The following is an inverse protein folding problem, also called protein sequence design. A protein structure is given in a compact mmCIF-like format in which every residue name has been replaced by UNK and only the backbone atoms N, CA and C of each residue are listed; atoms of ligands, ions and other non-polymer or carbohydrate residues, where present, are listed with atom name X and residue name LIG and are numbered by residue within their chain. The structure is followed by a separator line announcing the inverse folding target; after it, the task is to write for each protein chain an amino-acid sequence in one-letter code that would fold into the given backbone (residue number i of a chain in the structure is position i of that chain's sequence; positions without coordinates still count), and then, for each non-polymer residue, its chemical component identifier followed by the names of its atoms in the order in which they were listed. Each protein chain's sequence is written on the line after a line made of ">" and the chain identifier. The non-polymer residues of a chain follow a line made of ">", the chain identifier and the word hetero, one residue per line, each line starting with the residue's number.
data_IF_006371002079
#
_entry.id   IF_006371002079
#
_cell.length_a   1.000
_cell.length_b   1.000
_cell.length_c   1.000
_cell.angle_alpha   90.00
_cell.angle_beta   90.00
_cell.angle_gamma   90.00
#
_symmetry.space_group_name_H-M   'P 1'
#
loop_
_entity.id
_entity.type
_entity.pdbx_description
1 polymer ?
#
# COMPACT_ATOMS: atom_id res chain seq x y z
N UNK A 1 -28.35 3.10 16.29
CA UNK A 1 -28.86 2.37 14.52
C UNK A 1 -27.98 3.74 14.05
N UNK A 2 -27.59 3.37 12.98
CA UNK A 2 -26.66 3.35 11.90
C UNK A 2 -26.84 4.49 11.11
N UNK A 3 -26.42 5.93 11.09
CA UNK A 3 -26.34 7.36 10.34
C UNK A 3 -26.20 7.32 8.90
N UNK A 4 -25.07 6.84 8.57
CA UNK A 4 -24.91 6.49 7.31
C UNK A 4 -26.51 6.03 6.32
N UNK A 5 -26.29 6.56 4.93
CA UNK A 5 -26.79 5.99 4.38
C UNK A 5 -26.84 4.56 3.36
N UNK A 6 -27.48 3.68 3.40
CA UNK A 6 -26.66 2.04 3.37
C UNK A 6 -25.54 1.37 3.19
N UNK A 7 -23.88 2.36 3.17
CA UNK A 7 -23.38 1.74 3.41
C UNK A 7 -21.95 3.16 4.15
N UNK A 8 -21.39 2.74 4.94
CA UNK A 8 -20.26 3.76 5.88
C UNK A 8 -19.28 4.28 4.46
N UNK A 9 -18.64 3.48 4.04
CA UNK A 9 -17.88 3.59 2.60
C UNK A 9 -18.25 4.93 1.65
N UNK A 10 -19.64 4.42 1.25
CA UNK A 10 -20.21 5.24 0.17
C UNK A 10 -20.46 6.74 0.81
N UNK A 11 -20.57 6.88 2.17
CA UNK A 11 -20.75 7.67 2.42
C UNK A 11 -19.68 8.70 2.86
N UNK A 12 -18.79 7.71 3.20
CA UNK A 12 -17.51 8.29 3.11
C UNK A 12 -16.74 8.90 2.09
N UNK A 13 -17.14 8.33 0.97
CA UNK A 13 -16.69 8.76 -0.60
C UNK A 13 -17.65 9.63 -1.02
N UNK A 14 -19.04 9.76 -0.50
CA UNK A 14 -19.56 11.08 -0.55
C UNK A 14 -18.85 12.82 -0.17
N UNK A 15 -18.66 12.03 1.38
CA UNK A 15 -18.10 13.34 2.43
C UNK A 15 -16.45 13.86 1.56
N UNK A 16 -15.63 12.92 0.75
CA UNK A 16 -14.50 13.29 0.60
C UNK A 16 -14.60 13.51 -1.03
N UNK A 17 -15.73 13.86 -1.62
CA UNK A 17 -15.73 13.65 -3.15
C UNK A 17 -15.09 14.79 -3.80
N UNK A 18 -15.10 16.34 -2.94
CA UNK A 18 -14.47 17.29 -3.56
C UNK A 18 -12.85 17.37 -2.73
N UNK A 19 -12.08 16.20 -2.67
CA UNK A 19 -10.85 16.11 -2.43
C UNK A 19 -10.55 15.13 -4.10
N UNK A 20 -9.22 15.86 -4.50
CA UNK A 20 -8.54 15.54 -6.09
C UNK A 20 -8.06 14.16 -6.02
N UNK A 21 -7.48 13.51 -4.74
CA UNK A 21 -7.03 12.55 -4.83
C UNK A 21 -8.22 11.17 -5.49
N UNK A 22 -7.61 10.31 -6.40
CA UNK A 22 -8.52 9.13 -6.56
C UNK A 22 -9.39 8.45 -5.86
N UNK A 23 -10.51 8.27 -6.32
CA UNK A 23 -11.48 7.14 -5.67
C UNK A 23 -10.97 6.01 -5.54
N UNK A 24 -10.50 5.39 -5.58
CA UNK A 24 -9.78 4.23 -5.11
C UNK A 24 -8.55 4.25 -3.54
N UNK A 25 -8.19 5.18 -3.81
CA UNK A 25 -7.79 5.67 -2.09
C UNK A 25 -8.65 6.12 -1.35
N UNK A 26 -9.79 6.63 -1.56
CA UNK A 26 -10.39 7.10 -0.57
C UNK A 26 -11.33 5.58 0.18
N UNK A 27 -11.26 5.10 -1.15
CA UNK A 27 -12.08 3.40 -0.86
C UNK A 27 -11.36 2.75 0.80
N UNK A 28 -10.19 2.52 0.33
CA UNK A 28 -8.83 1.87 0.61
C UNK A 28 -8.46 2.77 2.05
N UNK A 29 -8.82 4.10 1.88
CA UNK A 29 -8.77 4.71 3.34
C UNK A 29 -9.95 4.54 4.24
N UNK A 30 -11.00 4.94 3.67
CA UNK A 30 -12.12 4.06 4.49
C UNK A 30 -11.90 2.85 5.43
N UNK A 31 -12.14 1.77 4.11
CA UNK A 31 -11.67 0.32 4.69
C UNK A 31 -10.25 0.10 6.24
N UNK A 32 -9.59 0.84 6.00
CA UNK A 32 -8.27 1.28 6.83
C UNK A 32 -8.98 2.05 7.93
N UNK A 33 -9.48 2.67 7.85
CA UNK A 33 -10.34 3.74 9.28
C UNK A 33 -11.21 2.48 10.17
N UNK A 34 -12.00 1.75 9.06
CA UNK A 34 -12.89 0.85 9.90
C UNK A 34 -12.03 0.06 10.78
N UNK A 35 -10.82 -0.80 9.84
CA UNK A 35 -10.00 -1.42 10.18
C UNK A 35 -9.67 -1.63 11.89
N UNK A 36 -8.71 0.10 11.92
CA UNK A 36 -8.67 0.70 12.78
C UNK A 36 -9.36 0.93 14.31
N UNK A 37 -10.72 0.96 13.62
CA UNK A 37 -12.05 1.27 14.87
C UNK A 37 -12.06 -0.33 15.72
N UNK A 38 -12.43 -1.54 14.43
CA UNK A 38 -12.33 -2.89 14.81
C UNK A 38 -11.55 -3.12 15.84
N UNK A 39 -10.30 -3.54 15.74
CA UNK A 39 -8.96 -3.37 16.09
C UNK A 39 -9.10 -5.44 16.06
N UNK A 40 -9.18 -5.72 17.66
CA UNK A 40 -9.62 -7.31 17.88
C UNK A 40 -11.12 -7.43 17.99
N UNK A 41 -11.90 -6.70 18.15
CA UNK A 41 -13.10 -6.72 18.71
C UNK A 41 -13.94 -7.92 18.02
N UNK A 42 -14.12 -7.99 16.60
CA UNK A 42 -14.51 -8.64 15.61
C UNK A 42 -13.32 -9.88 14.56
N UNK A 43 -13.93 -10.65 14.72
CA UNK A 43 -12.70 -12.07 14.14
C UNK A 43 -13.72 -13.01 13.10
N UNK A 44 -12.78 -13.75 12.38
CA UNK A 44 -13.34 -14.78 11.73
C UNK A 44 -12.82 -15.98 12.15
N UNK A 45 -12.92 -17.24 13.24
CA UNK A 45 -12.30 -18.07 13.60
C UNK A 45 -12.18 -19.31 12.11
N UNK A 46 -10.87 -19.57 12.43
CA UNK A 46 -10.00 -20.60 11.66
C UNK A 46 -9.25 -22.10 12.63
N UNK A 47 -10.70 -22.28 13.69
CA UNK A 47 -10.32 -23.13 14.50
C UNK A 47 -9.27 -23.44 15.37
N UNK A 48 -7.92 -22.94 15.08
CA UNK A 48 -6.85 -23.32 15.56
C UNK A 48 -6.51 -21.55 15.65
N UNK A 49 -6.98 -20.53 14.91
CA UNK A 49 -6.32 -18.89 15.02
C UNK A 49 -7.52 -18.38 14.99
N UNK A 50 -7.43 -17.29 14.92
CA UNK A 50 -8.53 -16.30 14.29
C UNK A 50 -7.91 -15.29 13.34
N UNK A 51 -8.63 -14.90 11.96
CA UNK A 51 -8.46 -14.10 11.45
C UNK A 51 -8.97 -12.17 11.80
N UNK A 52 -8.13 -11.78 12.11
CA UNK A 52 -8.72 -9.69 12.57
C UNK A 52 -8.50 -9.28 11.30
N UNK A 53 -9.35 -8.36 11.10
CA UNK A 53 -9.68 -7.64 9.87
C UNK A 53 -8.60 -6.29 9.77
N UNK A 54 -7.46 -6.13 10.53
CA UNK A 54 -6.66 -5.51 10.24
C UNK A 54 -5.71 -5.74 8.69
N UNK A 55 -5.40 -4.37 8.34
CA UNK A 55 -4.44 -4.12 7.38
C UNK A 55 -3.66 -3.39 7.36
N UNK A 56 -2.79 -3.90 6.51
CA UNK A 56 -1.93 -2.93 5.96
C UNK A 56 -1.85 -2.40 4.46
N UNK A 57 -1.78 -0.66 4.54
CA UNK A 57 -2.18 -0.21 3.09
C UNK A 57 -1.44 0.69 2.88
N UNK A 58 -0.50 0.54 1.67
CA UNK A 58 0.00 1.52 1.03
C UNK A 58 -0.50 2.13 -0.11
N UNK A 59 -0.86 3.61 -0.02
CA UNK A 59 -1.11 4.73 -0.79
C UNK A 59 -0.20 5.21 -1.76
N UNK A 60 0.08 4.71 -3.25
CA UNK A 60 1.09 5.16 -3.81
C UNK A 60 0.71 5.79 -4.87
N UNK A 61 1.50 6.97 -5.45
CA UNK A 61 0.92 7.67 -6.93
C UNK A 61 1.79 8.82 -6.51
N UNK A 62 1.91 9.91 -7.77
CA UNK A 62 3.09 10.99 -7.67
C UNK A 62 2.93 11.96 -7.00
N UNK A 63 3.76 12.41 -6.92
CA UNK A 63 3.92 13.60 -6.03
C UNK A 63 2.64 14.96 -5.92
N UNK A 64 1.88 14.98 -5.35
CA UNK A 64 0.97 16.25 -5.87
C UNK A 64 0.09 15.96 -6.14
N UNK A 65 -0.65 14.43 -6.30
CA UNK A 65 -1.99 13.61 -5.94
C UNK A 65 -3.17 14.10 -5.38
N UNK A 66 -2.63 14.69 -4.40
CA UNK A 66 -3.28 14.53 -3.28
C UNK A 66 -3.63 13.88 -2.01
N UNK A 67 -2.77 12.10 -2.45
CA UNK A 67 -2.91 11.83 -1.39
C UNK A 67 -2.83 11.24 0.23
N UNK A 68 -2.05 12.21 0.52
CA UNK A 68 -1.33 12.71 1.75
C UNK A 68 -2.71 13.38 2.27
N UNK A 69 -2.96 14.56 1.47
CA UNK A 69 -4.52 15.38 2.03
C UNK A 69 -5.79 14.00 2.19
N UNK A 70 -5.92 13.31 1.58
CA UNK A 70 -6.93 12.20 1.39
C UNK A 70 -6.58 11.38 2.78
N UNK A 71 -5.44 10.51 2.94
CA UNK A 71 -5.26 9.90 4.00
C UNK A 71 -5.52 10.91 5.10
N UNK A 72 -4.83 11.82 5.55
CA UNK A 72 -5.41 12.90 6.31
C UNK A 72 -6.68 13.05 7.06
N UNK A 73 -7.74 13.08 6.19
CA UNK A 73 -9.13 13.83 5.79
C UNK A 73 -9.68 12.25 6.43
N UNK A 74 -9.23 11.09 6.25
CA UNK A 74 -9.74 9.81 6.98
C UNK A 74 -9.45 9.51 7.53
N UNK A 75 -8.37 9.32 8.95
CA UNK A 75 -7.38 9.03 9.81
C UNK A 75 -7.59 10.48 10.99
N UNK A 76 -8.23 11.38 10.21
CA UNK A 76 -8.72 12.59 11.42
C UNK A 76 -9.73 12.09 12.18
N UNK A 77 -10.81 11.20 11.73
CA UNK A 77 -11.89 10.19 12.16
C UNK A 77 -11.52 10.01 13.39
N UNK A 78 -10.18 9.14 13.39
CA UNK A 78 -9.30 7.87 14.38
C UNK A 78 -9.33 8.46 15.90
N UNK A 79 -8.91 9.72 15.91
CA UNK A 79 -8.55 10.64 16.83
C UNK A 79 -9.51 10.96 17.79
N UNK A 80 -11.14 10.74 17.20
CA UNK A 80 -12.30 10.91 18.03
C UNK A 80 -12.89 9.45 18.04
N UNK A 81 -12.62 8.38 18.29
CA UNK A 81 -12.43 7.11 18.74
C UNK A 81 -12.18 6.78 19.71
N UNK A 82 -12.92 6.59 20.76
CA UNK A 82 -12.18 5.82 21.99
C UNK A 82 -11.78 4.30 21.85
N UNK A 83 -10.74 4.55 22.83
CA UNK A 83 -9.65 3.03 22.68
C UNK A 83 -9.17 2.94 21.33
N UNK A 84 -9.04 3.63 20.59
CA UNK A 84 -8.23 3.92 19.53
C UNK A 84 -6.79 4.63 19.54
N UNK A 85 -5.62 3.99 20.04
CA UNK A 85 -4.32 4.42 20.14
C UNK A 85 -3.39 4.84 18.85
N UNK A 86 -3.83 5.65 18.23
CA UNK A 86 -3.45 6.60 16.79
C UNK A 86 -2.19 6.82 16.90
N UNK A 87 -1.27 6.74 15.60
CA UNK A 87 0.32 7.13 15.70
C UNK A 87 0.60 7.23 15.05
N UNK A 88 0.75 9.20 14.85
CA UNK A 88 1.32 10.02 13.40
C UNK A 88 3.03 9.95 13.52
N UNK A 89 3.00 10.31 11.82
CA UNK A 89 4.37 10.08 11.41
C UNK A 89 5.55 8.92 11.64
N UNK A 90 6.01 8.83 13.33
CA UNK A 90 6.84 7.88 13.68
C UNK A 90 6.77 7.25 14.40
N UNK A 91 6.61 5.97 14.50
CA UNK A 91 6.12 4.69 15.21
C UNK A 91 8.01 4.07 15.48
N UNK A 92 9.04 4.62 16.67
CA UNK A 92 9.76 3.49 16.40
C UNK A 92 9.49 2.48 17.21
N UNK A 93 10.51 1.24 16.54
CA UNK A 93 10.04 -0.47 17.88
C UNK A 93 10.35 -0.27 19.35
N UNK A 94 11.29 0.93 19.81
CA UNK A 94 11.41 1.27 21.29
C UNK A 94 9.80 1.68 21.68
N UNK A 95 9.14 2.67 20.80
CA UNK A 95 7.60 3.05 21.38
C UNK A 95 6.75 2.07 21.49
N UNK A 96 7.17 1.48 20.45
CA UNK A 96 5.91 0.40 20.07
C UNK A 96 5.78 -0.48 21.18
N UNK A 97 7.21 -1.21 21.67
CA UNK A 97 7.56 -1.94 23.06
C UNK A 97 7.11 -0.92 24.19
N UNK A 98 7.79 0.21 24.30
CA UNK A 98 6.53 0.73 25.73
C UNK A 98 5.46 0.60 25.62
N UNK A 99 4.92 1.20 24.87
CA UNK A 99 3.43 1.78 24.50
C UNK A 99 2.81 -0.04 25.02
N UNK A 100 3.24 -0.82 24.11
CA UNK A 100 2.54 -2.30 24.07
C UNK A 100 3.06 -2.68 25.58
N UNK A 101 3.94 -2.40 26.49
CA UNK A 101 4.00 -3.09 27.62
C UNK A 101 2.86 -2.08 28.84
N UNK A 102 2.63 -0.93 28.84
CA UNK A 102 2.28 -0.07 29.37
C UNK A 102 0.26 -0.59 29.45
N UNK A 103 0.12 -1.13 27.88
CA UNK A 103 -0.75 -1.69 27.80
C UNK A 103 -1.35 -2.93 28.23
N UNK A 104 -0.41 -3.72 28.01
CA UNK A 104 -0.54 -4.89 29.14
C UNK A 104 -0.75 -5.07 31.07
N UNK A 105 0.78 -3.94 31.14
CA UNK A 105 0.50 -3.91 32.74
C UNK A 105 -0.93 -3.21 33.34
N UNK A 106 -1.35 -2.67 32.24
CA UNK A 106 -3.27 -2.09 32.44
C UNK A 106 -4.30 -2.64 31.67
N UNK A 107 -3.95 -4.19 31.61
CA UNK A 107 -4.98 -5.23 31.43
C UNK A 107 -5.73 -4.79 29.96
N UNK A 108 -5.17 -3.65 29.08
CA UNK A 108 -5.24 -3.43 28.00
C UNK A 108 -4.59 -4.46 26.54
N UNK A 109 -5.41 -4.71 25.43
CA UNK A 109 -5.12 -5.54 24.51
C UNK A 109 -4.00 -4.48 23.79
N UNK A 110 -2.96 -4.72 23.12
CA UNK A 110 -1.90 -4.21 22.26
C UNK A 110 -2.59 -4.27 21.18
N UNK A 111 -3.71 -3.10 20.76
CA UNK A 111 -3.59 -2.56 19.89
C UNK A 111 -3.20 -0.97 19.43
N UNK A 112 -3.04 -0.70 18.20
CA UNK A 112 -2.60 0.15 17.25
C UNK A 112 -2.85 0.87 15.85
N UNK A 113 -3.21 1.65 15.71
CA UNK A 113 -3.19 2.25 14.33
C UNK A 113 -2.11 3.09 13.68
N UNK A 114 -1.35 2.64 13.27
CA UNK A 114 -0.45 3.88 12.67
C UNK A 114 -0.59 4.67 11.54
N UNK A 115 -0.44 5.49 11.44
CA UNK A 115 -0.24 6.71 10.10
C UNK A 115 0.81 7.29 9.63
N UNK A 116 1.67 6.62 8.60
CA UNK A 116 2.62 7.11 7.96
C UNK A 116 2.73 7.99 6.87
N UNK A 117 2.59 9.10 6.73
CA UNK A 117 2.26 10.39 5.98
C UNK A 117 3.35 10.26 4.57
N UNK A 118 4.30 9.65 5.38
CA UNK A 118 5.67 9.80 4.04
C UNK A 118 5.92 7.69 4.41
N UNK A 119 6.02 6.48 3.94
CA UNK A 119 6.81 5.95 4.13
C UNK A 119 8.33 5.40 4.34
N UNK A 120 8.66 6.15 3.32
CA UNK A 120 10.08 6.32 3.50
C UNK A 120 10.19 6.65 4.83
N UNK A 121 9.88 7.54 5.45
CA UNK A 121 10.62 7.96 6.75
C UNK A 121 10.66 7.08 7.69
N UNK A 122 9.44 6.80 7.43
CA UNK A 122 9.23 5.46 8.41
C UNK A 122 9.87 4.39 8.58
N UNK A 123 10.54 3.82 7.28
CA UNK A 123 11.17 2.93 6.61
C UNK A 123 12.80 3.64 6.93
N UNK A 124 12.75 4.73 6.88
CA UNK A 124 14.23 5.50 6.62
C UNK A 124 14.99 5.09 7.82
N UNK A 125 14.59 5.28 9.72
CA UNK A 125 15.16 5.58 10.64
C UNK A 125 15.89 4.17 11.13
N UNK A 126 17.11 4.47 12.10
CA UNK A 126 17.97 3.51 12.33
C UNK A 126 17.24 2.46 13.55
N UNK A 127 17.08 1.46 12.76
CA UNK A 127 16.01 0.35 12.95
C UNK A 127 15.30 -0.56 12.64
N UNK A 128 15.31 0.10 11.51
CA UNK A 128 14.82 -0.59 9.77
C UNK A 128 14.26 -1.85 10.36
N UNK A 129 15.26 -3.29 10.81
CA UNK A 129 15.62 -4.54 10.58
C UNK A 129 14.37 -4.75 11.75
N UNK A 130 14.69 -4.28 12.69
CA UNK A 130 13.61 -4.36 14.18
C UNK A 130 12.23 -3.76 13.93
N UNK A 131 11.89 -2.96 13.35
CA UNK A 131 10.79 -2.66 13.54
C UNK A 131 9.84 -3.06 12.01
N UNK A 132 10.47 -3.51 11.08
CA UNK A 132 10.61 -4.13 9.62
C UNK A 132 9.45 -5.60 10.42
N UNK A 133 10.85 -6.34 11.35
CA UNK A 133 10.67 -7.89 11.91
C UNK A 133 9.46 -7.91 12.59
N UNK A 134 9.04 -6.34 13.27
CA UNK A 134 7.80 -6.89 14.50
C UNK A 134 6.48 -6.55 13.73
N UNK A 135 6.40 -5.38 12.55
CA UNK A 135 5.22 -5.41 12.43
C UNK A 135 5.03 -6.40 11.36
N UNK A 136 5.63 -7.30 10.59
CA UNK A 136 5.95 -8.67 10.10
C UNK A 136 4.99 -9.45 11.08
N UNK A 137 5.77 -9.48 12.54
CA UNK A 137 5.11 -10.63 13.47
C UNK A 137 3.78 -10.13 13.73
N UNK A 138 3.61 -8.79 13.92
CA UNK A 138 2.09 -8.24 14.53
C UNK A 138 0.95 -8.15 13.35
N UNK A 139 1.26 -8.25 12.39
CA UNK A 139 0.12 -8.82 10.55
C UNK A 139 -0.75 -9.85 10.85
N UNK A 140 -0.52 -10.64 12.01
CA UNK A 140 -1.04 -12.13 12.48
C UNK A 140 -1.67 -12.45 13.57
N UNK A 141 -1.66 -10.62 14.43
CA UNK A 141 -2.32 -11.08 14.93
C UNK A 141 -2.30 -11.68 16.96
N UNK A 142 -1.23 -11.77 16.64
CA UNK A 142 -0.42 -12.70 17.83
C UNK A 142 -1.27 -12.39 19.20
N UNK A 143 -1.15 -13.71 19.83
CA UNK A 143 -2.13 -13.57 21.57
C UNK A 143 -1.28 -13.06 22.35
N UNK A 144 -0.50 -13.71 22.70
CA UNK A 144 0.63 -13.38 23.81
C UNK A 144 1.91 -13.55 23.03
N UNK A 145 2.78 -12.80 22.15
CA UNK A 145 4.43 -13.04 22.14
C UNK A 145 5.07 -12.20 22.70
N UNK A 146 5.91 -13.08 22.97
CA UNK A 146 7.33 -12.87 23.89
C UNK A 146 7.87 -12.31 23.59
N UNK A 147 8.90 -10.97 23.73
CA UNK A 147 9.64 -10.40 22.97
C UNK A 147 11.27 -10.62 24.27
N UNK A 148 12.35 -10.97 23.67
CA UNK A 148 13.54 -10.58 24.41
C UNK A 148 14.18 -9.17 24.17
N UNK A 149 14.24 -8.17 24.78
CA UNK A 149 14.96 -6.69 24.35
C UNK A 149 16.36 -6.78 24.28
N UNK A 150 17.34 -6.47 23.68
CA UNK A 150 18.98 -6.46 23.94
C UNK A 150 19.26 -5.98 25.26
N UNK A 151 19.95 -6.47 26.05
CA UNK A 151 20.41 -5.78 27.37
C UNK A 151 20.51 -4.27 26.91
N UNK A 152 21.14 -3.85 26.07
CA UNK A 152 21.21 -2.24 26.03
C UNK A 152 19.88 -1.14 25.57
N UNK A 153 18.92 -1.96 25.61
CA UNK A 153 17.76 -0.86 25.02
C UNK A 153 16.63 -0.67 26.07
N UNK A 154 16.63 -2.12 27.40
CA UNK A 154 15.43 -1.90 28.73
C UNK A 154 16.57 -2.84 29.14
N UNK A 155 17.63 -2.77 29.69
CA UNK A 155 18.06 -4.09 30.66
C UNK A 155 18.23 -5.25 30.82
N UNK A 156 17.20 -6.08 29.32
CA UNK A 156 17.90 -7.17 28.84
C UNK A 156 16.08 -7.67 29.43
N UNK A 157 14.82 -6.90 29.48
CA UNK A 157 13.62 -7.29 30.22
C UNK A 157 12.70 -8.41 29.50
N UNK A 158 11.90 -9.38 29.74
CA UNK A 158 11.17 -10.15 28.74
C UNK A 158 10.61 -9.22 28.78
N UNK A 159 9.44 -9.24 28.05
CA UNK A 159 8.11 -8.24 27.36
C UNK A 159 7.22 -9.23 26.62
N UNK A 160 5.81 -9.39 27.58
CA UNK A 160 5.02 -10.33 26.84
C UNK A 160 3.82 -9.28 26.27
N UNK A 161 3.00 -9.64 25.18
CA UNK A 161 2.26 -8.26 24.69
C UNK A 161 0.76 -9.26 24.85
N UNK A 162 0.06 -8.28 24.99
CA UNK A 162 -1.35 -9.43 25.13
C UNK A 162 -1.95 -8.65 24.06
N UNK A 163 -2.50 -9.91 23.30
CA UNK A 163 -3.80 -9.73 21.67
C UNK A 163 -2.90 -8.29 20.96
N UNK A 164 -2.07 -8.59 20.31
CA UNK A 164 -1.58 -7.41 19.41
C UNK A 164 -2.48 -7.46 18.45
N UNK A 165 -2.76 -5.92 17.78
CA UNK A 165 -3.25 -5.92 16.44
C UNK A 165 -3.05 -4.40 16.36
N UNK A 166 -2.33 -4.63 15.19
CA UNK A 166 -1.47 -3.62 14.16
C UNK A 166 -2.19 -3.17 12.92
N UNK A 167 -3.16 -1.90 12.55
CA UNK A 167 -3.47 -1.44 11.54
C UNK A 167 -2.20 -0.31 11.06
N UNK A 168 -2.31 -0.51 9.63
CA UNK A 168 -1.04 0.34 9.16
C UNK A 168 -2.03 1.18 8.17
N UNK A 169 -1.67 2.29 7.96
CA UNK A 169 -1.63 2.90 6.77
C UNK A 169 -0.35 3.74 6.41
N UNK A 170 -0.22 3.93 4.88
CA UNK A 170 1.19 4.55 4.70
C UNK A 170 0.74 5.23 3.31
N UNK A 171 1.60 6.20 3.16
CA UNK A 171 1.57 6.94 1.48
C UNK A 171 3.00 6.95 1.10
N UNK A 172 3.43 6.91 -0.16
CA UNK A 172 4.28 6.98 -0.66
C UNK A 172 4.60 7.46 -1.62
N UNK A 173 5.71 7.59 -2.82
CA UNK A 173 5.58 7.72 -4.20
C UNK A 173 6.32 6.47 -4.79
N UNK A 174 6.33 5.97 -6.33
CA UNK A 174 6.96 4.48 -6.48
C UNK A 174 8.42 4.53 -6.08
N UNK A 175 8.80 5.94 -6.54
CA UNK A 175 10.65 6.14 -6.27
C UNK A 175 10.69 6.17 -4.51
N UNK A 176 10.06 6.79 -4.05
CA UNK A 176 10.19 6.74 -2.21
C UNK A 176 9.36 5.02 -1.44
N UNK A 177 9.03 4.43 -2.06
CA UNK A 177 8.98 3.33 -1.42
C UNK A 177 9.82 2.82 -2.10
N UNK A 178 10.62 2.31 -3.43
CA UNK A 178 11.84 1.59 -3.93
C UNK A 178 13.09 2.22 -3.11
N UNK A 179 13.21 3.29 -3.03
CA UNK A 179 14.26 3.70 -2.16
C UNK A 179 14.33 3.51 -0.62
N UNK A 180 12.90 3.42 0.01
CA UNK A 180 12.39 3.23 1.26
C UNK A 180 12.81 1.63 1.79
N UNK A 181 12.38 0.58 0.47
CA UNK A 181 12.77 -0.89 0.81
C UNK A 181 13.86 -1.40 0.12
N UNK A 182 14.62 -2.50 0.71
CA UNK A 182 15.79 -3.21 0.47
C UNK A 182 14.81 -4.34 -0.22
N UNK A 183 15.50 -5.04 -1.42
CA UNK A 183 15.37 -6.30 -1.76
C UNK A 183 14.75 -7.38 -0.83
N UNK A 184 15.61 -6.98 0.25
CA UNK A 184 15.17 -8.20 1.34
C UNK A 184 13.74 -7.93 2.07
N UNK A 185 13.24 -6.68 2.04
CA UNK A 185 12.01 -6.52 2.37
C UNK A 185 10.74 -6.59 1.38
N UNK A 186 10.94 -6.49 0.12
CA UNK A 186 10.69 -7.02 -1.11
C UNK A 186 10.44 -8.64 -0.91
N UNK A 187 11.39 -9.29 -0.36
CA UNK A 187 10.81 -10.93 -0.29
C UNK A 187 11.14 -11.18 0.74
N UNK A 188 11.43 -11.09 1.98
CA UNK A 188 11.44 -11.05 3.25
C UNK A 188 10.19 -11.53 3.97
N UNK A 189 8.95 -10.76 3.21
CA UNK A 189 7.15 -10.58 3.63
C UNK A 189 6.62 -9.58 4.12
N UNK A 190 7.93 -8.44 4.68
CA UNK A 190 6.99 -7.27 5.19
C UNK A 190 6.26 -6.93 4.08
N UNK A 191 6.68 -6.32 3.07
CA UNK A 191 5.94 -6.07 2.15
C UNK A 191 5.00 -6.54 1.69
N UNK A 192 4.62 -7.82 0.94
CA UNK A 192 3.82 -8.51 0.98
C UNK A 192 2.77 -8.73 1.81
N UNK A 193 2.58 -8.14 2.81
CA UNK A 193 1.82 -7.85 3.85
C UNK A 193 0.67 -6.61 3.61
N UNK A 194 1.11 -6.06 2.34
CA UNK A 194 0.64 -4.56 2.53
C UNK A 194 -0.46 -4.82 1.31
N UNK A 195 -1.65 -4.35 0.97
CA UNK A 195 -2.12 -4.06 -0.05
C UNK A 195 -1.34 -2.59 -0.67
N UNK A 196 -0.88 -2.26 -1.78
CA UNK A 196 -0.61 -0.99 -2.54
C UNK A 196 -1.31 -1.05 -3.95
N UNK A 197 -1.80 0.39 -2.85
CA UNK A 197 -3.38 1.32 -4.15
C UNK A 197 -2.27 2.05 -4.58
N UNK A 198 -2.24 1.90 -6.24
CA UNK A 198 -1.81 3.01 -7.09
C UNK A 198 -2.60 3.17 -7.77
N UNK A 199 -2.48 4.80 -7.89
CA UNK A 199 -2.64 5.29 -9.00
C UNK A 199 -2.05 6.68 -9.25
N UNK A 200 -1.88 7.07 -10.65
CA UNK A 200 -0.96 8.11 -11.23
C UNK A 200 -1.97 9.03 -11.46
N UNK A 201 -3.12 9.26 -11.80
CA UNK A 201 -4.59 10.49 -12.21
C UNK A 201 -5.21 10.32 -11.74
N UNK A 202 -5.92 10.86 -11.54
CA UNK A 202 -7.25 11.33 -11.25
C UNK A 202 -8.44 12.04 -11.52
N UNK A 203 -9.40 11.93 -12.41
CA UNK A 203 -10.58 12.45 -13.23
C UNK A 203 -10.94 13.66 -12.13
N UNK A 204 -10.50 14.10 -10.86
CA UNK A 204 -11.34 15.25 -10.21
C UNK A 204 -10.18 15.95 -9.95
N UNK A 205 -10.59 17.68 -10.10
CA UNK A 205 -10.11 18.49 -10.34
C UNK A 205 -10.94 19.68 -9.61
N UNK A 206 -10.76 20.19 -8.69
CA UNK A 206 -11.48 20.88 -7.60
C UNK A 206 -10.75 21.90 -7.15
N UNK A 207 -10.48 23.33 -8.28
CA UNK A 207 -9.24 24.25 -7.52
C UNK A 207 -9.57 25.14 -6.67
N UNK A 208 -11.08 25.26 -6.35
CA UNK A 208 -11.47 25.66 -4.75
C UNK A 208 -12.58 24.68 -4.10
N UNK A 209 -11.69 24.12 -3.85
CA UNK A 209 -12.88 22.59 -2.89
C UNK A 209 -13.58 23.52 -1.71
N UNK A 210 -13.70 24.28 -1.39
CA UNK A 210 -14.34 25.41 -0.07
C UNK A 210 -15.69 25.50 -1.20
N UNK A 211 -15.40 25.85 -2.37
CA UNK A 211 -16.94 26.51 -3.18
C UNK A 211 -18.36 25.06 -3.64
N UNK A 212 -17.31 23.73 -3.08
CA UNK A 212 -18.33 22.50 -3.21
C UNK A 212 -18.47 22.60 -1.80
N UNK A 213 -18.41 23.21 -0.67
CA UNK A 213 -18.87 22.67 0.51
C UNK A 213 -20.06 22.79 0.45
N UNK A 214 -21.11 21.97 0.70
CA UNK A 214 -22.52 21.80 0.66
C UNK A 214 -22.74 21.50 2.64
N UNK A 215 -23.95 22.21 2.64
CA UNK A 215 -24.42 22.08 4.26
C UNK A 215 -24.69 20.57 4.81
N UNK A 216 -24.39 19.85 3.70
CA UNK A 216 -24.65 18.52 3.41
C UNK A 216 -23.30 18.01 4.39
N UNK A 217 -22.37 18.27 4.03
CA UNK A 217 -20.99 18.38 4.48
C UNK A 217 -20.22 18.05 5.73
N UNK A 218 -21.21 18.74 6.79
CA UNK A 218 -20.75 18.67 8.21
C UNK A 218 -21.81 17.60 8.81
N UNK A 219 -23.03 17.71 8.18
CA UNK A 219 -23.83 16.13 8.38
C UNK A 219 -23.48 14.96 8.25
N UNK A 220 -22.63 14.81 6.41
CA UNK A 220 -22.00 13.19 6.70
C UNK A 220 -20.91 13.18 7.78
N UNK A 221 -20.12 14.10 8.31
CA UNK A 221 -18.96 14.31 9.15
C UNK A 221 -19.64 13.60 10.27
N UNK A 222 -20.33 13.92 10.56
CA UNK A 222 -20.77 13.87 11.76
C UNK A 222 -21.53 12.14 11.65
N UNK A 223 -22.48 12.05 10.67
CA UNK A 223 -22.88 10.55 10.57
C UNK A 223 -22.02 9.72 10.62
N UNK A 224 -21.02 9.71 9.89
CA UNK A 224 -20.31 8.81 9.43
C UNK A 224 -18.89 8.79 11.04
N UNK A 225 -19.36 9.66 12.03
CA UNK A 225 -18.34 9.64 12.93
C UNK A 225 -18.92 8.87 14.14
N UNK A 226 -20.71 9.20 14.03
CA UNK A 226 -21.37 8.16 15.13
C UNK A 226 -21.63 7.29 14.71
N UNK A 227 -21.54 6.76 13.47
CA UNK A 227 -21.63 5.42 13.15
C UNK A 227 -19.53 4.41 13.26
N UNK A 228 -18.75 5.40 13.37
CA UNK A 228 -17.38 4.86 13.67
C UNK A 228 -17.81 4.80 15.14
N UNK A 229 -18.00 5.23 15.79
CA UNK A 229 -18.52 5.05 17.36
C UNK A 229 -19.15 3.74 17.61
N UNK A 230 -20.14 3.63 16.99
CA UNK A 230 -20.97 2.85 17.27
C UNK A 230 -20.49 1.14 16.63
N UNK A 231 -19.80 1.35 15.33
CA UNK A 231 -18.88 0.13 14.95
C UNK A 231 -17.98 -0.29 16.26
N UNK A 232 -17.28 0.78 16.86
CA UNK A 232 -16.39 0.36 17.38
C UNK A 232 -17.11 -0.16 18.93
N UNK A 233 -18.32 -0.44 19.28
CA UNK A 233 -19.04 -1.20 19.69
C UNK A 233 -19.27 -3.04 19.96
N UNK A 234 -19.18 -2.94 18.02
CA UNK A 234 -19.34 -3.91 17.40
C UNK A 234 -18.30 -5.42 17.93
N UNK A 235 -18.66 -6.73 18.53
CA UNK A 235 -17.99 -7.26 19.33
C UNK A 235 -17.88 -8.93 18.84
N UNK A 236 -17.35 -9.86 18.61
CA UNK A 236 -18.18 -11.67 18.43
C UNK A 236 -17.56 -11.86 17.19
N UNK A 237 -17.49 -13.29 16.76
CA UNK A 237 -17.01 -13.62 15.57
C UNK A 237 -17.81 -13.43 14.58
N UNK A 238 -17.24 -13.38 13.02
CA UNK A 238 -18.13 -13.70 11.94
C UNK A 238 -18.59 -15.09 11.17
N UNK A 239 -19.68 -15.11 10.93
CA UNK A 239 -19.97 -16.08 10.24
C UNK A 239 -20.45 -16.02 9.00
N UNK A 240 -19.35 -17.02 8.14
CA UNK A 240 -19.70 -17.11 6.57
C UNK A 240 -21.29 -17.41 6.16
N UNK A 241 -21.85 -17.24 5.10
CA UNK A 241 -22.70 -18.37 4.41
C UNK A 241 -22.06 -19.26 3.62
N UNK A 242 -23.59 -20.48 4.13
CA UNK A 242 -22.68 -21.91 3.29
C UNK A 242 -22.45 -21.29 1.51
N UNK A 243 -23.37 -20.82 0.87
CA UNK A 243 -23.12 -20.46 -0.18
C UNK A 243 -21.52 -19.71 -0.03
N UNK A 244 -21.41 -18.49 0.11
CA UNK A 244 -20.32 -18.14 0.57
C UNK A 244 -19.03 -18.49 0.51
N UNK A 245 -19.57 -19.88 1.51
CA UNK A 245 -18.32 -20.82 2.15
C UNK A 245 -18.15 -21.64 0.86
N UNK A 246 -18.89 -22.18 0.41
CA UNK A 246 -18.66 -22.79 -1.37
C UNK A 246 -17.98 -22.09 -2.08
N UNK A 247 -17.99 -21.18 -2.35
CA UNK A 247 -17.25 -19.99 -3.43
C UNK A 247 -16.00 -19.64 -3.29
N UNK A 248 -15.99 -19.45 -2.14
CA UNK A 248 -14.81 -19.15 -1.22
C UNK A 248 -13.45 -20.46 -1.32
N UNK A 249 -14.23 -21.89 -0.88
CA UNK A 249 -13.40 -22.86 -1.55
C UNK A 249 -13.47 -23.28 -3.06
N UNK A 250 -14.21 -23.05 -3.97
CA UNK A 250 -13.77 -22.96 -4.97
C UNK A 250 -12.59 -22.16 -5.68
N UNK A 251 -12.55 -20.85 -5.52
CA UNK A 251 -12.02 -19.90 -5.41
C UNK A 251 -10.37 -20.22 -4.99
N UNK A 252 -10.87 -20.34 -3.91
CA UNK A 252 -9.10 -20.63 -3.01
C UNK A 252 -8.46 -21.84 -3.64
N UNK A 253 -9.07 -22.74 -4.20
CA UNK A 253 -8.27 -24.21 -4.89
C UNK A 253 -8.03 -23.80 -6.02
N UNK A 254 -8.36 -22.63 -6.64
CA UNK A 254 -8.14 -22.90 -8.07
C UNK A 254 -6.71 -21.11 -8.34
N UNK A 255 -6.57 -20.67 -7.59
CA UNK A 255 -5.79 -19.65 -7.06
C UNK A 255 -4.04 -19.60 -7.32
N UNK A 256 -3.91 -20.74 -7.57
CA UNK A 256 -2.15 -21.07 -7.47
C UNK A 256 -1.52 -20.07 -8.95
N UNK A 257 -2.63 -20.15 -9.86
CA UNK A 257 -2.23 -19.47 -11.07
C UNK A 257 -2.10 -17.81 -11.19
N UNK A 258 -2.12 -17.09 -10.42
CA UNK A 258 -2.42 -15.70 -10.72
C UNK A 258 -1.58 -14.48 -10.44
N UNK A 259 -0.32 -15.05 -9.90
CA UNK A 259 1.12 -14.27 -9.86
C UNK A 259 1.76 -13.93 -11.00
N UNK A 260 1.42 -12.91 -11.89
CA UNK A 260 2.50 -12.67 -13.03
C UNK A 260 3.34 -12.09 -12.84
N UNK A 261 3.55 -10.93 -11.68
CA UNK A 261 5.05 -10.27 -11.35
C UNK A 261 5.42 -10.99 -9.83
N UNK A 262 7.25 -11.32 -9.90
CA UNK A 262 7.65 -11.50 -8.80
C UNK A 262 7.74 -10.62 -7.46
N UNK A 263 7.67 -9.15 -7.78
CA UNK A 263 7.62 -8.65 -6.65
C UNK A 263 6.07 -8.44 -6.08
N UNK A 264 4.91 -9.49 -6.60
CA UNK A 264 3.60 -9.95 -5.64
C UNK A 264 4.16 -11.08 -5.69
N UNK A 265 4.61 -11.82 -5.47
CA UNK A 265 4.77 -12.84 -4.71
C UNK A 265 4.19 -12.97 -3.48
N UNK A 266 4.58 -12.01 -2.05
CA UNK A 266 4.39 -12.01 -1.25
C UNK A 266 3.16 -12.11 -1.13
N UNK A 267 2.46 -10.59 -1.93
CA UNK A 267 0.73 -10.40 -1.97
C UNK A 267 -0.06 -11.51 -2.20
N UNK A 268 0.05 -11.95 -3.21
CA UNK A 268 -0.78 -13.29 -3.48
C UNK A 268 -0.56 -14.51 -2.81
N UNK A 269 0.50 -14.84 -2.01
CA UNK A 269 0.55 -15.43 -0.76
C UNK A 269 -0.67 -15.25 0.32
N UNK A 270 -0.87 -14.33 0.80
CA UNK A 270 -1.87 -13.68 1.65
C UNK A 270 -3.01 -13.38 1.37
N UNK A 271 -3.44 -13.26 0.09
CA UNK A 271 -4.62 -12.59 -0.65
C UNK A 271 -5.94 -14.09 0.00
N UNK A 272 -5.45 -15.58 0.18
CA UNK A 272 -6.80 -16.18 1.24
C UNK A 272 -7.45 -15.36 2.38
N UNK A 273 -6.19 -14.69 3.06
CA UNK A 273 -6.55 -14.16 4.45
C UNK A 273 -7.36 -12.59 4.59
N UNK A 274 -6.75 -12.42 3.47
CA UNK A 274 -6.62 -10.55 3.24
C UNK A 274 -8.37 -10.48 1.96
N UNK A 275 -8.41 -11.57 1.39
CA UNK A 275 -10.06 -11.51 1.10
C UNK A 275 -11.13 -11.63 2.20
N UNK A 276 -11.07 -12.52 3.16
CA UNK A 276 -11.56 -12.61 4.66
C UNK A 276 -11.84 -11.44 5.29
N UNK A 277 -10.33 -10.47 5.24
CA UNK A 277 -10.63 -9.48 5.75
C UNK A 277 -11.36 -8.01 5.19
N UNK A 278 -10.80 -8.16 4.31
CA UNK A 278 -11.79 -7.24 3.20
C UNK A 278 -13.28 -7.15 3.30
N UNK A 279 -13.61 -8.73 3.25
CA UNK A 279 -15.05 -8.99 3.38
C UNK A 279 -15.41 -8.56 4.79
N UNK A 280 -14.88 -8.60 5.81
CA UNK A 280 -15.58 -8.33 7.49
C UNK A 280 -15.54 -6.49 7.18
N UNK A 281 -14.34 -5.91 6.35
CA UNK A 281 -14.73 -4.88 6.90
C UNK A 281 -15.92 -4.20 5.68
N UNK A 282 -16.14 -4.64 4.62
CA UNK A 282 -17.22 -4.49 3.58
C UNK A 282 -18.41 -5.05 4.05
N UNK A 283 -18.64 -6.56 5.24
CA UNK A 283 -19.68 -6.72 6.14
C UNK A 283 -20.46 -5.25 7.27
N UNK A 284 -19.33 -5.05 7.78
CA UNK A 284 -19.65 -4.12 8.82
C UNK A 284 -19.25 -2.23 8.41
N UNK A 285 -18.96 -1.99 7.24
CA UNK A 285 -19.74 -0.74 6.55
C UNK A 285 -21.44 -1.09 6.34
N UNK A 286 -21.46 -2.15 5.49
CA UNK A 286 -22.86 -1.89 5.77
C UNK A 286 -23.78 -2.27 7.02
N UNK A 287 -23.59 -2.66 7.58
CA UNK A 287 -24.40 -3.33 8.70
C UNK A 287 -23.80 -3.99 10.10
N UNK A 288 -24.37 -4.56 10.86
CA UNK A 288 -23.97 -4.73 12.40
C UNK A 288 -24.16 -6.58 12.43
N UNK A 289 -24.38 -7.23 11.68
CA UNK A 289 -24.93 -8.82 11.53
C UNK A 289 -23.59 -9.64 12.05
N UNK A 290 -21.99 -9.21 11.19
CA UNK A 290 -20.92 -9.77 11.26
C UNK A 290 -21.11 -11.51 10.80
N UNK A 291 -22.24 -10.80 9.70
CA UNK A 291 -21.79 -11.97 8.40
C UNK A 291 -21.70 -11.65 7.31
N UNK A 292 -20.44 -12.61 6.74
CA UNK A 292 -20.24 -12.65 4.82
C UNK A 292 -20.89 -13.68 4.42
N UNK A 293 -21.78 -12.72 3.66
CA UNK A 293 -22.59 -13.28 2.42
C UNK A 293 -21.52 -13.51 1.05
N UNK A 294 -22.50 -13.93 0.22
CA UNK A 294 -21.67 -14.20 -1.33
C UNK A 294 -21.78 -12.74 -2.22
N UNK A 295 -22.61 -11.91 -1.53
CA UNK A 295 -22.60 -10.11 -2.44
C UNK A 295 -21.20 -9.74 -1.51
N UNK A 296 -20.89 -9.60 -0.47
CA UNK A 296 -19.78 -9.06 0.71
C UNK A 296 -18.81 -9.82 -0.11
N UNK A 297 -18.66 -11.42 0.20
CA UNK A 297 -17.38 -11.93 -0.44
C UNK A 297 -17.01 -11.33 -2.45
N UNK A 298 -18.05 -11.42 -3.47
CA UNK A 298 -18.09 -10.88 -4.36
C UNK A 298 -17.51 -9.50 -4.79
N UNK A 299 -18.07 -8.54 -3.61
CA UNK A 299 -17.67 -7.22 -3.46
C UNK A 299 -16.18 -7.15 -2.94
N UNK A 300 -15.76 -7.95 -1.92
CA UNK A 300 -14.34 -8.33 -2.01
C UNK A 300 -13.22 -8.61 -2.99
N UNK A 301 -13.49 -9.64 -3.82
CA UNK A 301 -13.45 -9.89 -4.64
C UNK A 301 -12.77 -8.69 -5.86
N UNK A 302 -13.98 -8.34 -6.24
CA UNK A 302 -13.77 -7.31 -7.35
C UNK A 302 -12.97 -6.25 -6.46
N UNK A 303 -12.99 -5.81 -5.57
CA UNK A 303 -11.89 -4.56 -5.12
C UNK A 303 -10.65 -4.75 -5.57
N UNK A 304 -9.96 -6.10 -4.70
CA UNK A 304 -9.11 -6.45 -4.34
C UNK A 304 -8.53 -6.88 -6.17
N UNK A 305 -9.38 -7.73 -6.95
CA UNK A 305 -8.63 -7.47 -8.36
C UNK A 305 -8.24 -6.48 -9.03
N UNK A 306 -9.74 -5.39 -9.30
CA UNK A 306 -9.12 -4.03 -9.85
C UNK A 306 -8.19 -2.99 -9.11
N UNK A 307 -8.14 -3.51 -7.79
CA UNK A 307 -6.59 -2.83 -7.17
C UNK A 307 -5.21 -3.56 -7.46
N UNK A 308 -5.13 -4.91 -8.01
CA UNK A 308 -4.29 -6.11 -8.08
C UNK A 308 -3.94 -5.44 -10.18
N UNK A 309 -4.63 -4.89 -10.68
CA UNK A 309 -4.39 -4.57 -11.99
C UNK A 309 -3.25 -3.48 -12.07
N UNK A 310 -3.12 -2.84 -11.05
CA UNK A 310 -2.25 -1.79 -11.29
C UNK A 310 -0.95 -2.09 -10.13
N UNK A 311 -1.62 -2.84 -9.19
CA UNK A 311 -0.30 -3.12 -7.84
C UNK A 311 1.38 -3.24 -8.04
N UNK A 312 1.62 -3.37 -9.16
CA UNK A 312 2.95 -3.60 -9.93
C UNK A 312 3.79 -2.48 -9.82
N UNK A 313 2.83 -1.68 -10.11
CA UNK A 313 3.66 -0.05 -10.75
C UNK A 313 3.63 0.86 -9.12
N UNK A 314 2.97 0.07 -8.35
CA UNK A 314 4.08 1.01 -7.06
C UNK A 314 4.91 0.83 -7.04
N UNK A 315 5.68 -0.57 -7.82
CA UNK A 315 7.14 -1.05 -7.47
C UNK A 315 8.23 -0.69 -8.49
N UNK A 316 7.36 0.21 -9.69
CA UNK A 316 8.25 0.54 -11.18
C UNK A 316 9.65 1.24 -10.71
N UNK A 317 9.53 1.85 -9.59
CA UNK A 317 11.10 2.39 -8.88
C UNK A 317 12.05 1.33 -8.97
N UNK A 318 11.70 -0.24 -8.56
CA UNK A 318 12.52 -1.24 -8.10
C UNK A 318 13.07 -1.91 -9.78
N UNK A 319 13.41 -0.87 -10.23
CA UNK A 319 14.63 -1.36 -11.08
C UNK A 319 15.67 -2.12 -10.98
N UNK A 320 16.12 -3.68 -11.31
CA UNK A 320 16.99 -4.98 -10.77
C UNK A 320 18.24 -3.83 -11.25
N UNK A 321 18.25 -3.17 -12.09
CA UNK A 321 19.64 -2.47 -12.09
C UNK A 321 19.46 -0.57 -12.39
N UNK A 322 19.54 0.60 -11.65
CA UNK A 322 19.77 1.54 -11.15
C UNK A 322 19.96 2.15 -12.89
N UNK A 323 20.81 1.64 -13.82
CA UNK A 323 20.88 2.01 -15.46
C UNK A 323 19.90 1.70 -15.59
N UNK A 324 18.85 0.80 -16.13
CA UNK A 324 17.80 0.96 -16.55
C UNK A 324 16.44 1.62 -16.75
N UNK A 325 16.61 2.51 -15.21
CA UNK A 325 16.39 4.26 -15.00
C UNK A 325 16.08 4.90 -16.39
N UNK A 326 17.58 4.76 -17.02
CA UNK A 326 17.84 5.87 -18.43
C UNK A 326 17.35 5.02 -19.74
N UNK A 327 16.37 3.70 -19.97
CA UNK A 327 16.30 2.95 -20.71
C UNK A 327 15.75 3.87 -21.73
N UNK A 328 14.11 4.65 -20.99
CA UNK A 328 13.26 5.01 -21.87
C UNK A 328 13.28 6.49 -21.95
N UNK A 329 14.34 7.07 -21.20
CA UNK A 329 15.03 8.60 -21.48
C UNK A 329 16.29 8.35 -22.96
N UNK A 330 16.38 7.54 -22.83
CA UNK A 330 17.50 6.53 -24.00
C UNK A 330 16.99 6.75 -25.35
N UNK A 331 16.02 5.71 -25.48
CA UNK A 331 14.86 5.45 -26.26
C UNK A 331 14.01 6.80 -26.74
N UNK A 332 13.57 7.58 -25.74
CA UNK A 332 12.76 8.96 -26.38
C UNK A 332 13.78 9.53 -26.89
N UNK A 333 14.89 9.95 -26.46
CA UNK A 333 15.95 11.14 -27.00
C UNK A 333 15.97 10.52 -28.54
N UNK A 334 16.72 9.31 -28.71
CA UNK A 334 16.49 8.54 -30.26
C UNK A 334 15.38 8.80 -31.18
N UNK A 335 13.90 8.60 -30.37
CA UNK A 335 12.82 8.76 -31.01
C UNK A 335 12.20 10.30 -31.40
N UNK A 336 12.95 11.15 -30.68
CA UNK A 336 12.87 12.79 -31.17
C UNK A 336 14.15 13.35 -31.75
N UNK A 337 14.87 12.34 -32.23
CA UNK A 337 16.69 13.11 -33.07
C UNK A 337 15.84 12.67 -34.34
N UNK A 338 16.80 13.68 -35.63
CA UNK A 338 16.68 13.70 -36.80
C UNK A 338 16.95 12.13 -37.10
N UNK A 339 16.19 11.19 -38.23
CA UNK A 339 16.15 9.68 -39.03
C UNK A 339 16.51 8.30 -37.57
N UNK A 340 16.19 9.20 -36.13
CA UNK A 340 15.49 8.19 -34.88
C UNK A 340 17.23 7.73 -34.47
N UNK A 341 18.41 8.78 -34.68
CA UNK A 341 20.04 8.43 -34.95
C UNK A 341 20.54 9.08 -33.91
N UNK A 342 21.23 9.12 -32.77
CA UNK A 342 22.03 9.52 -31.92
C UNK A 342 23.65 8.85 -32.19
N UNK A 343 24.76 10.02 -31.97
CA UNK A 343 25.92 9.81 -32.03
C UNK A 343 26.10 9.23 -29.74
N UNK A 344 26.90 8.50 -29.53
CA UNK A 344 26.86 7.84 -28.07
C UNK A 344 27.63 9.51 -27.32
N UNK A 345 28.68 10.29 -28.25
CA UNK A 345 29.09 11.58 -27.19
C UNK A 345 27.79 12.66 -27.58
N UNK A 346 26.91 12.18 -28.53
CA UNK A 346 25.72 13.71 -27.95
C UNK A 346 24.68 13.05 -27.09
N UNK A 347 24.25 11.67 -26.53
CA UNK A 347 23.88 11.29 -25.98
C UNK A 347 24.99 11.63 -24.37
N UNK A 348 25.56 11.42 -24.06
CA UNK A 348 26.78 11.91 -23.33
C UNK A 348 26.57 13.06 -22.74
N UNK A 349 26.74 14.11 -23.97
CA UNK A 349 26.77 16.00 -24.31
C UNK A 349 25.54 15.49 -23.50
N UNK A 350 24.83 15.33 -24.13
CA UNK A 350 23.06 15.94 -23.60
C UNK A 350 22.90 15.53 -22.28
N UNK A 351 23.32 14.43 -21.12
CA UNK A 351 22.96 13.42 -20.23
C UNK A 351 23.77 13.16 -18.97
N UNK A 352 24.88 13.97 -19.25
CA UNK A 352 26.51 13.66 -18.38
C UNK A 352 25.53 13.90 -17.06
N UNK A 353 24.90 14.89 -16.24
CA UNK A 353 24.27 14.54 -15.33
C UNK A 353 24.01 13.57 -14.38
N UNK A 354 23.24 13.01 -15.67
CA UNK A 354 22.40 11.55 -15.02
C UNK A 354 22.65 10.35 -15.08
N UNK A 355 23.92 10.28 -16.00
CA UNK A 355 24.33 8.84 -16.22
C UNK A 355 26.08 8.99 -16.74
N UNK A 356 26.82 8.00 -16.47
CA UNK A 356 28.18 8.25 -17.47
C UNK A 356 28.22 6.99 -18.22
N UNK A 357 29.25 7.10 -19.35
CA UNK A 357 29.54 6.15 -20.29
C UNK A 357 29.52 4.67 -20.08
N UNK A 358 29.53 4.10 -19.27
CA UNK A 358 29.28 2.52 -18.51
C UNK A 358 27.87 2.17 -18.28
N UNK A 359 27.08 2.99 -17.46
CA UNK A 359 25.99 3.20 -17.74
C UNK A 359 25.13 3.45 -19.22
N UNK A 360 25.74 4.34 -19.85
CA UNK A 360 25.15 4.27 -21.39
C UNK A 360 25.36 2.88 -21.71
N UNK A 361 26.81 2.19 -21.96
CA UNK A 361 26.99 1.45 -22.45
C UNK A 361 26.02 -0.06 -22.31
N UNK A 362 25.69 -0.35 -20.90
CA UNK A 362 24.72 -1.25 -20.44
C UNK A 362 23.36 -0.82 -20.69
N UNK A 363 22.97 0.06 -20.77
CA UNK A 363 21.74 0.44 -21.41
C UNK A 363 21.13 0.40 -22.69
N UNK A 364 22.46 0.41 -23.51
CA UNK A 364 22.91 0.57 -25.22
C UNK A 364 22.45 -1.35 -25.40
N UNK A 365 23.45 -1.73 -24.78
CA UNK A 365 23.76 -3.04 -24.95
C UNK A 365 22.60 -3.89 -24.68
N UNK A 366 21.73 -3.96 -23.55
CA UNK A 366 20.28 -4.33 -23.30
C UNK A 366 19.44 -4.05 -24.43
N UNK A 367 19.35 -2.76 -25.46
CA UNK A 367 18.46 -2.42 -26.59
C UNK A 367 18.45 -2.97 -27.18
N UNK A 368 20.12 -3.39 -27.26
CA UNK A 368 20.51 -4.28 -28.55
C UNK A 368 19.75 -5.56 -28.51
N UNK A 369 20.40 -6.05 -27.42
CA UNK A 369 19.92 -7.10 -27.70
C UNK A 369 17.94 -7.79 -27.16
N UNK A 370 17.71 -6.90 -26.98
CA UNK A 370 16.14 -6.81 -27.13
C UNK A 370 15.66 -6.20 -28.81
N UNK A 371 16.57 -5.96 -29.66
CA UNK A 371 16.38 -5.86 -30.89
C UNK A 371 15.78 -4.27 -31.18
N UNK A 372 16.09 -3.44 -30.03
CA UNK A 372 15.58 -1.94 -30.46
C UNK A 372 15.79 -1.15 -30.76
N UNK A 373 17.65 -1.16 -30.66
CA UNK A 373 18.56 -0.76 -31.02
C UNK A 373 19.30 -1.27 -32.11
N UNK A 374 20.06 -0.42 -33.36
CA UNK A 374 21.26 -0.74 -33.71
C UNK A 374 22.42 -0.05 -33.48
N UNK A 375 23.70 -0.14 -33.44
CA UNK A 375 24.59 0.32 -33.16
C UNK A 375 25.62 0.39 -34.32
N UNK A 376 26.20 1.08 -35.17
CA UNK A 376 27.26 1.10 -36.59
C UNK A 376 27.95 2.76 -35.88
N UNK A 377 28.97 2.03 -36.63
CA UNK A 377 30.26 3.12 -36.47
C UNK A 377 29.97 3.91 -37.96
N UNK A 378 30.08 5.36 -38.21
CA UNK A 378 30.15 6.10 -38.83
C UNK A 378 31.30 7.18 -38.64
N UNK A 379 31.92 7.47 -39.89
CA UNK A 379 32.60 8.61 -40.34
C UNK A 379 32.50 10.09 -40.49
N UNK A 380 31.85 11.49 -39.31
CA UNK A 380 31.75 12.28 -39.86
C UNK A 380 33.01 13.07 -39.21
N UNK A 381 33.34 14.16 -40.86
CA UNK A 381 34.61 15.21 -40.57
C UNK A 381 35.80 14.33 -39.99
N UNK A 382 35.99 12.81 -40.46
CA UNK A 382 37.37 12.57 -40.47
C UNK A 382 37.53 12.03 -38.85
N UNK A 383 36.30 12.06 -38.15
CA UNK A 383 36.22 11.40 -36.86
C UNK A 383 35.24 9.95 -36.53
N UNK A 384 35.70 9.29 -35.85
CA UNK A 384 34.93 7.75 -36.08
C UNK A 384 33.69 8.25 -34.70
N UNK A 385 33.04 7.91 -34.89
CA UNK A 385 32.03 8.20 -34.18
C UNK A 385 30.44 6.59 -33.85
N UNK A 386 30.36 6.16 -32.86
CA UNK A 386 29.39 5.48 -32.35
C UNK A 386 28.05 5.86 -32.73
N UNK A 387 27.34 5.23 -33.75
CA UNK A 387 25.85 5.68 -33.60
C UNK A 387 25.43 4.56 -32.96
N UNK A 388 23.79 5.25 -32.29
CA UNK A 388 22.44 4.22 -32.45
C UNK A 388 21.14 4.73 -33.15
N UNK A 389 20.95 3.77 -33.50
CA UNK A 389 19.32 4.17 -34.42
C UNK A 389 18.45 2.89 -33.39
N UNK A 390 17.07 4.16 -33.59
CA UNK A 390 16.18 2.67 -33.35
C UNK A 390 15.86 2.30 -34.26
N UNK A 391 15.34 1.29 -34.08
CA UNK A 391 14.89 0.39 -34.82
C UNK A 391 13.43 0.27 -35.21
N UNK A 392 12.32 0.14 -34.43
CA UNK A 392 11.04 0.54 -34.35
C UNK A 392 10.07 0.35 -33.27
N UNK A 393 9.04 1.14 -32.80
CA UNK A 393 8.03 1.28 -31.63
C UNK A 393 7.48 -0.01 -31.64
N UNK A 394 7.02 -0.90 -30.98
CA UNK A 394 5.70 -1.68 -30.88
C UNK A 394 4.79 -0.74 -29.95
N UNK A 395 4.30 -0.18 -30.62
CA UNK A 395 2.85 0.72 -30.54
C UNK A 395 1.69 -0.49 -30.20
N UNK A 396 1.91 -1.08 -28.55
CA UNK A 396 0.74 -1.76 -28.27
C UNK A 396 -0.12 -0.68 -27.13
#
# INVERSE_FOLDING_TARGET
>A
MRKCTENWIETYVEYSANLEASLKFHVWIGLSVIASVLQRKVYYPRGYFNIYPNLYVGIIGPTGDGKTTAANVGTEFLKQIPDVEFIEEKATSYYLYELFDQFTKTGHDCCCSIYAPEMKNFLADLNKTELVSMLTSFYTCPNAPMYRLKAQLVGGRKMQFKNVCVNLLACSTPEWLTTGTTTDDIYGGFTGRFVYVYEDSSDRSFPFPEDFMTARMPKLKQDLLDDLLHINTLKGPFIITDQAKAEYTVWYNDRKKECKDERLIGYYARKRDLVLKVSMLLAVAKDDDLIIDESVLHMAWKLLNQTEERMAEAFSGVMTDPALRYKDLVVSMLARAPSHTLTRDEILRKQWHKFDGVVLDRIVTNLIEAKMVKSYTKDIGGIRHIMYELLRFRTN
#
